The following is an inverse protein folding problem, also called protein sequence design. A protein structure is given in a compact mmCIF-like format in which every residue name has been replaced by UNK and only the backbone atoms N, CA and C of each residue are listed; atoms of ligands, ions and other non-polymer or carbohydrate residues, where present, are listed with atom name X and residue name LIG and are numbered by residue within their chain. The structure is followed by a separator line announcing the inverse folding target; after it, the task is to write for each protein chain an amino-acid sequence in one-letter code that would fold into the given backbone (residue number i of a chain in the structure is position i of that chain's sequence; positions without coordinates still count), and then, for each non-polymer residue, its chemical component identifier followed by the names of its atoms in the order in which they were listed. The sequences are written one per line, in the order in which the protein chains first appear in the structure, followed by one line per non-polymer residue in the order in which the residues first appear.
data_IF_720222686622
#
_entry.id   IF_720222686622
#
_cell.length_a   1.000
_cell.length_b   1.000
_cell.length_c   1.000
_cell.angle_alpha   90.00
_cell.angle_beta   90.00
_cell.angle_gamma   90.00
#
_symmetry.space_group_name_H-M   'P 1'
#
loop_
_entity.id
_entity.type
_entity.pdbx_description
1 polymer ?
#
# COMPACT_ATOMS: atom_id res chain seq x y z
N UNK A 1 15.18 1.43 -4.27
CA UNK A 1 13.66 1.77 -5.83
C UNK A 1 14.75 2.76 -6.86
N UNK A 2 14.43 2.23 -8.24
CA UNK A 2 15.07 3.33 -9.30
C UNK A 2 14.08 4.48 -9.70
N UNK A 3 14.45 5.52 -10.33
CA UNK A 3 14.07 6.53 -10.45
C UNK A 3 12.69 6.37 -11.58
N UNK A 4 13.15 5.64 -12.01
CA UNK A 4 11.83 5.08 -13.44
C UNK A 4 10.23 4.29 -12.48
N UNK A 5 11.01 3.39 -11.93
CA UNK A 5 9.48 3.15 -10.71
C UNK A 5 9.24 4.18 -9.93
N UNK A 6 9.84 5.02 -9.41
CA UNK A 6 9.04 6.48 -8.06
C UNK A 6 8.50 6.80 -9.19
N UNK A 7 8.58 7.74 -10.39
CA UNK A 7 8.34 7.99 -11.44
C UNK A 7 6.88 7.60 -11.71
N UNK A 8 6.65 6.18 -12.69
CA UNK A 8 5.90 5.63 -13.05
C UNK A 8 4.75 5.14 -11.74
N UNK A 9 4.94 5.26 -10.45
CA UNK A 9 4.06 5.13 -8.85
C UNK A 9 3.38 6.20 -8.88
N UNK A 10 4.24 7.34 -8.56
CA UNK A 10 3.45 8.67 -8.62
C UNK A 10 2.46 9.22 -9.87
N UNK A 11 2.71 8.47 -11.40
CA UNK A 11 1.70 8.41 -12.34
C UNK A 11 0.37 7.58 -11.79
N UNK A 12 0.48 6.71 -11.62
CA UNK A 12 -0.59 5.58 -11.20
C UNK A 12 -0.81 6.46 -9.54
N UNK A 13 -0.96 6.79 -8.96
CA UNK A 13 -1.02 7.05 -7.58
C UNK A 13 -1.73 8.57 -7.60
N UNK A 14 -1.40 9.26 -8.42
CA UNK A 14 -1.50 10.44 -8.21
C UNK A 14 -0.45 11.81 -7.33
N UNK A 15 0.81 11.77 -7.55
CA UNK A 15 1.48 11.79 -6.88
C UNK A 15 1.52 12.30 -5.53
N UNK A 16 0.91 12.79 -4.54
CA UNK A 16 0.70 13.11 -3.32
C UNK A 16 0.15 11.74 -2.53
N UNK A 17 -0.15 11.21 -2.98
CA UNK A 17 -0.73 9.76 -2.63
C UNK A 17 0.46 8.61 -2.72
N UNK A 18 1.93 9.28 -3.11
CA UNK A 18 3.15 8.09 -3.23
C UNK A 18 3.70 9.16 -2.26
N UNK A 19 4.77 8.14 -1.60
CA UNK A 19 5.51 8.88 -0.51
C UNK A 19 6.70 7.71 -0.62
N UNK A 20 8.18 8.31 -0.40
CA UNK A 20 9.41 7.46 -0.46
C UNK A 20 10.24 7.59 0.66
N UNK A 21 11.08 6.88 1.09
CA UNK A 21 11.75 6.81 2.25
C UNK A 21 10.72 7.02 3.35
N UNK A 22 9.59 6.76 4.01
CA UNK A 22 9.21 6.84 4.65
C UNK A 22 8.83 6.28 6.11
N UNK A 23 9.38 6.49 7.39
CA UNK A 23 9.48 6.14 8.62
C UNK A 23 7.61 5.49 8.78
N UNK A 24 8.07 4.18 9.33
CA UNK A 24 6.57 3.51 9.34
C UNK A 24 6.15 3.40 11.02
N UNK A 25 6.43 4.51 11.99
CA UNK A 25 6.47 4.98 13.20
C UNK A 25 5.21 5.97 12.89
N UNK A 26 5.21 6.61 11.56
CA UNK A 26 4.22 7.48 11.63
C UNK A 26 3.20 7.22 11.16
N UNK A 27 3.11 5.92 10.52
CA UNK A 27 1.36 5.01 9.94
C UNK A 27 1.33 4.45 10.58
N UNK A 28 1.73 3.26 11.26
CA UNK A 28 1.36 2.44 12.73
C UNK A 28 0.78 3.13 14.14
N UNK A 29 -0.05 1.79 14.53
CA UNK A 29 -0.37 2.46 15.86
C UNK A 29 0.10 2.77 17.00
N UNK A 30 1.35 1.33 16.96
CA UNK A 30 2.40 1.28 17.97
C UNK A 30 3.66 2.17 17.46
N UNK A 31 3.57 3.16 16.56
CA UNK A 31 4.92 4.13 16.25
C UNK A 31 6.41 3.67 16.53
N UNK A 32 6.35 2.52 15.89
CA UNK A 32 7.54 1.68 16.14
C UNK A 32 7.72 1.62 14.47
N UNK A 33 8.60 1.26 14.27
CA UNK A 33 9.21 0.37 12.79
C UNK A 33 10.02 1.26 12.08
N UNK A 34 11.13 0.86 11.68
CA UNK A 34 12.01 1.36 10.16
C UNK A 34 11.63 2.44 9.20
N UNK A 35 11.91 2.56 8.09
CA UNK A 35 11.50 3.12 6.75
C UNK A 35 11.04 2.27 5.82
N UNK A 36 9.88 2.48 4.99
CA UNK A 36 9.54 1.63 3.53
C UNK A 36 10.50 2.11 2.51
N UNK A 37 10.71 1.68 1.56
CA UNK A 37 11.03 2.29 0.11
C UNK A 37 9.97 3.03 -0.40
N UNK A 38 8.87 2.76 -0.30
CA UNK A 38 7.52 3.74 -0.44
C UNK A 38 5.94 3.53 -0.35
N UNK A 39 6.19 4.27 0.31
CA UNK A 39 4.24 4.59 1.14
C UNK A 39 3.61 4.83 -0.06
N UNK A 40 2.52 3.99 -0.50
CA UNK A 40 1.51 4.40 -1.43
C UNK A 40 -0.38 4.28 -0.36
N UNK A 41 -0.85 5.49 -0.70
CA UNK A 41 -1.97 5.97 -0.06
C UNK A 41 -3.42 5.40 -1.14
N UNK A 42 -3.69 4.22 -0.64
CA UNK A 42 -4.44 3.57 -2.33
C UNK A 42 -6.40 4.16 -1.97
N UNK A 43 -6.93 5.12 -2.78
CA UNK A 43 -8.08 5.55 -2.50
C UNK A 43 -9.35 5.19 -3.37
N UNK A 44 -8.76 4.31 -4.31
CA UNK A 44 -9.69 3.96 -5.42
C UNK A 44 -9.54 2.67 -6.15
N UNK A 45 -10.10 2.19 -6.19
CA UNK A 45 -9.57 1.30 -7.04
C UNK A 45 -9.19 0.49 -8.78
N UNK A 46 -9.20 1.26 -9.26
CA UNK A 46 -8.40 1.51 -10.51
C UNK A 46 -7.16 1.60 -10.69
N UNK A 47 -6.64 2.43 -9.75
CA UNK A 47 -5.44 2.86 -9.38
C UNK A 47 -4.81 1.88 -8.30
N UNK A 48 -5.36 1.59 -7.52
CA UNK A 48 -4.90 0.45 -6.96
C UNK A 48 -4.74 -1.01 -7.66
N UNK A 49 -5.60 -1.44 -8.57
CA UNK A 49 -5.41 -2.48 -9.57
C UNK A 49 -3.82 -1.98 -10.52
N UNK A 50 -3.74 -1.24 -10.82
CA UNK A 50 -2.80 -0.78 -11.70
C UNK A 50 -1.44 -0.57 -11.12
N UNK A 51 -1.02 0.01 -9.62
CA UNK A 51 -0.46 0.21 -8.74
C UNK A 51 -0.20 -1.29 -8.37
N UNK A 52 -0.74 -2.28 -8.08
CA UNK A 52 -0.58 -3.86 -7.41
C UNK A 52 -0.31 -4.74 -9.19
N UNK A 53 -0.90 -4.23 -10.17
CA UNK A 53 -0.23 -5.04 -11.18
C UNK A 53 1.13 -4.52 -11.68
N UNK A 54 1.16 -3.18 -11.66
CA UNK A 54 2.54 -3.06 -11.86
C UNK A 54 3.77 -3.27 -10.85
N UNK A 55 3.43 -3.32 -9.71
CA UNK A 55 4.82 -3.62 -8.89
C UNK A 55 4.85 -5.30 -9.05
N UNK A 56 4.02 -6.31 -9.41
CA UNK A 56 4.42 -7.16 -9.55
C UNK A 56 4.94 -7.65 -11.09
N UNK A 57 4.27 -6.87 -11.73
CA UNK A 57 5.75 -7.25 -12.85
C UNK A 57 6.88 -6.63 -12.87
N UNK A 58 7.13 -5.65 -12.17
CA UNK A 58 8.71 -5.17 -12.14
C UNK A 58 9.55 -6.14 -10.66
N UNK A 59 8.56 -6.69 -10.28
CA UNK A 59 9.04 -7.67 -9.09
C UNK A 59 8.96 -7.22 -7.95
N UNK A 60 8.55 -5.93 -7.71
CA UNK A 60 8.84 -5.36 -6.33
C UNK A 60 7.91 -5.87 -5.18
N UNK A 61 7.99 -6.14 -4.09
CA UNK A 61 7.53 -7.06 -3.23
C UNK A 61 6.37 -5.99 -2.38
N UNK A 62 4.99 -6.00 -2.34
CA UNK A 62 4.53 -5.10 -1.58
C UNK A 62 3.75 -5.60 -0.40
N UNK A 63 3.11 -4.64 0.49
CA UNK A 63 2.07 -4.94 1.69
C UNK A 63 1.33 -4.58 1.58
N UNK A 64 -0.18 -4.81 1.86
CA UNK A 64 -1.26 -4.47 1.46
C UNK A 64 -1.84 -4.50 2.97
N UNK A 65 -2.06 -2.79 3.52
CA UNK A 65 -2.96 -3.29 4.89
C UNK A 65 -3.91 -1.68 5.13
N UNK A 66 -4.86 -2.00 6.22
CA UNK A 66 -5.37 -0.87 6.64
C UNK A 66 -4.74 0.31 7.39
N UNK A 67 -4.83 0.59 8.26
CA UNK A 67 -4.47 1.45 9.65
C UNK A 67 -3.24 1.40 10.34
N UNK A 68 -2.85 -0.27 9.99
CA UNK A 68 -1.62 -0.74 10.51
C UNK A 68 -1.76 -0.98 12.06
N UNK A 69 -2.90 -0.95 12.49
CA UNK A 69 -2.83 -0.96 14.16
C UNK A 69 -1.83 -2.23 14.91
N UNK A 70 -2.10 -3.49 13.95
CA UNK A 70 -1.58 -4.41 14.32
C UNK A 70 -0.18 -4.93 13.01
N UNK A 71 0.37 -3.69 13.01
CA UNK A 71 1.56 -3.71 11.95
C UNK A 71 3.09 -3.48 12.94
N UNK A 72 3.98 -4.55 12.85
CA UNK A 72 5.27 -4.29 13.32
C UNK A 72 6.32 -3.97 12.34
N UNK A 73 6.90 -3.15 11.97
CA UNK A 73 7.66 -2.70 10.76
C UNK A 73 9.60 -3.01 11.57
N UNK A 74 9.76 -4.02 11.21
CA UNK A 74 11.32 -4.10 12.35
C UNK A 74 11.79 -2.70 11.54
N UNK A 75 12.79 -2.37 12.68
CA UNK A 75 13.99 -0.91 12.37
C UNK A 75 14.75 -0.99 11.32
N UNK A 76 15.35 -1.82 10.82
CA UNK A 76 16.07 -1.94 9.54
C UNK A 76 14.87 -1.86 8.12
N UNK A 77 13.93 -1.58 8.41
CA UNK A 77 12.68 -1.11 7.74
C UNK A 77 11.59 -1.87 6.48
N UNK A 78 11.30 -1.49 5.95
CA UNK A 78 10.24 -2.66 4.48
C UNK A 78 11.07 -2.14 3.13
N UNK A 79 11.34 -3.38 2.63
CA UNK A 79 11.81 -3.27 1.40
C UNK A 79 11.01 -3.71 0.26
N UNK A 80 10.61 -2.53 -0.48
CA UNK A 80 9.39 -2.52 -1.56
C UNK A 80 7.98 -1.84 -1.05
N UNK A 81 7.04 -1.90 -1.25
CA UNK A 81 6.02 -0.92 -1.01
C UNK A 81 5.02 -1.11 -0.14
N UNK A 82 4.47 -0.09 1.10
CA UNK A 82 3.27 -0.44 1.87
C UNK A 82 2.15 0.37 1.08
N UNK A 83 1.08 -0.58 0.92
CA UNK A 83 0.06 0.16 0.31
C UNK A 83 -1.21 -0.14 1.67
N UNK A 84 -1.35 1.65 1.66
CA UNK A 84 -2.59 2.09 2.62
C UNK A 84 -3.61 1.92 2.22
N UNK A 85 -4.51 1.79 2.17
CA UNK A 85 -6.63 1.15 2.05
C UNK A 85 -6.66 2.21 2.92
N UNK A 86 -7.19 3.75 2.14
CA UNK A 86 -7.93 4.82 2.90
C UNK A 86 -9.39 5.08 1.79
N UNK A 87 -9.96 5.73 2.13
CA UNK A 87 -11.47 6.61 2.03
C UNK A 87 -12.42 5.33 1.46
N UNK A 88 -12.69 5.18 0.32
CA UNK A 88 -13.77 4.41 0.06
C UNK A 88 -13.66 2.52 -0.02
N UNK A 89 -12.42 2.68 0.72
CA UNK A 89 -12.04 1.10 1.07
C UNK A 89 -11.73 0.76 2.58
N UNK A 90 -12.41 1.97 3.46
CA UNK A 90 -12.89 2.30 4.67
C UNK A 90 -14.46 1.50 5.47
N UNK A 91 -14.90 1.64 4.39
CA UNK A 91 -16.22 1.33 5.16
C UNK A 91 -16.63 -0.64 4.06
N UNK A 92 -17.21 -0.92 5.04
CA UNK A 92 -18.31 -2.04 4.39
C UNK A 92 -19.60 -1.89 4.55
N UNK A 93 -19.93 -2.28 3.10
CA UNK A 93 -21.23 -2.19 3.18
C UNK A 93 -22.17 -3.76 3.27
N UNK A 94 -22.71 -3.79 4.27
CA UNK A 94 -23.62 -5.16 3.58
C UNK A 94 -24.51 -5.59 2.46
N UNK A 95 -23.65 -6.00 1.37
CA UNK A 95 -24.34 -6.14 0.00
C UNK A 95 -25.13 -7.63 0.70
N UNK A 96 -25.85 -8.28 0.82
CA UNK A 96 -26.85 -9.32 0.54
C UNK A 96 -26.54 -9.21 -1.06
N UNK A 97 -26.02 -10.29 -1.42
CA UNK A 97 -25.53 -10.80 -2.70
C UNK A 97 -24.42 -10.66 -3.52
N UNK A 98 -23.39 -11.84 -3.29
CA UNK A 98 -22.10 -12.59 -4.55
C UNK A 98 -21.41 -13.34 -3.59
N UNK A 99 -21.42 -14.53 -4.01
CA UNK A 99 -20.64 -15.65 -4.00
C UNK A 99 -19.23 -15.76 -3.43
N UNK A 100 -19.19 -16.49 -2.37
CA UNK A 100 -18.27 -16.88 -1.29
C UNK A 100 -16.77 -16.81 -2.81
N UNK A 101 -15.96 -15.86 -2.80
CA UNK A 101 -14.80 -15.99 -2.95
C UNK A 101 -14.12 -16.81 -2.43
N UNK A 102 -13.86 -18.18 -2.51
CA UNK A 102 -13.23 -19.09 -1.81
C UNK A 102 -11.94 -18.92 -3.05
N UNK A 103 -10.94 -18.22 -2.21
CA UNK A 103 -9.38 -18.88 -3.23
C UNK A 103 -8.63 -19.55 -3.17
N UNK A 104 -8.77 -20.95 -4.04
CA UNK A 104 -8.56 -22.27 -3.81
C UNK A 104 -7.00 -22.19 -4.28
#
# INVERSE_FOLDING_TARGET
MDAHIKKRMKEIGGGKAVLFDVPMSQYTTLRIGGNVEALYKARDLNALREMTTFLRDEGIPYLVTGRGSNLLVRDGGLKGVAIILEGSFAVVNNTSMAEPCIVA
#
